data_IF_200950635432
#
_entry.id   IF_200950635432
#
_cell.length_a   1.000
_cell.length_b   1.000
_cell.length_c   1.000
_cell.angle_alpha   90.00
_cell.angle_beta   90.00
_cell.angle_gamma   90.00
#
_symmetry.space_group_name_H-M   'P 1'
#
loop_
_entity.id
_entity.type
_entity.pdbx_description
1 polymer ?
#
# COMPACT_ATOMS: atom_id res chain seq x y z
N UNK A 1 -7.83 -25.58 -6.06
CA UNK A 1 -7.36 -24.72 -6.51
C UNK A 1 -5.73 -24.51 -6.79
N UNK A 2 -5.19 -24.67 -7.44
CA UNK A 2 -3.69 -24.21 -7.60
C UNK A 2 -2.96 -23.03 -6.97
N UNK A 3 -2.22 -23.47 -6.32
CA UNK A 3 -1.77 -22.14 -5.65
C UNK A 3 -0.86 -21.62 -6.84
N UNK A 4 -1.59 -20.44 -6.98
CA UNK A 4 -0.77 -19.52 -7.72
C UNK A 4 -0.24 -18.26 -6.85
N UNK A 5 1.19 -18.53 -7.23
CA UNK A 5 2.21 -17.74 -6.12
C UNK A 5 1.96 -16.43 -7.04
N UNK A 6 1.46 -16.00 -6.40
CA UNK A 6 1.11 -14.10 -7.05
C UNK A 6 2.28 -13.44 -6.73
N UNK A 7 3.47 -13.69 -6.10
CA UNK A 7 4.80 -13.52 -5.76
C UNK A 7 5.42 -14.21 -5.46
N UNK A 8 6.79 -13.96 -5.45
CA UNK A 8 7.94 -15.02 -5.49
C UNK A 8 9.07 -14.04 -4.79
N UNK A 9 9.44 -14.94 -2.93
CA UNK A 9 10.57 -14.35 -3.03
C UNK A 9 11.46 -14.80 -3.37
N UNK A 10 13.00 -13.90 -3.51
CA UNK A 10 14.13 -15.02 -3.65
C UNK A 10 14.96 -14.33 -2.75
N UNK A 11 15.58 -15.17 -2.00
CA UNK A 11 16.66 -14.71 -0.96
C UNK A 11 18.00 -15.32 -1.23
N UNK A 12 18.10 -15.78 -2.67
CA UNK A 12 19.30 -16.15 -2.75
C UNK A 12 20.57 -15.97 -2.70
N UNK A 13 20.80 -14.31 -3.01
CA UNK A 13 22.02 -13.09 -3.04
C UNK A 13 21.89 -13.15 -1.82
N UNK A 14 21.10 -13.25 -0.28
CA UNK A 14 21.19 -12.71 0.81
C UNK A 14 22.10 -14.03 1.58
N UNK A 15 21.84 -15.01 1.00
CA UNK A 15 22.17 -16.58 1.37
C UNK A 15 23.71 -16.74 1.11
N UNK A 16 23.94 -15.88 -0.24
CA UNK A 16 25.24 -16.46 -1.26
C UNK A 16 26.17 -14.76 -0.57
N UNK A 17 25.67 -13.92 0.12
CA UNK A 17 26.84 -12.32 0.65
C UNK A 17 27.42 -12.83 2.23
N UNK A 18 26.49 -14.25 2.82
CA UNK A 18 27.09 -14.58 3.92
C UNK A 18 26.39 -13.79 5.20
N UNK A 19 25.83 -12.90 5.11
CA UNK A 19 24.82 -12.17 6.04
C UNK A 19 24.61 -12.33 6.97
N UNK A 20 24.93 -14.48 7.50
CA UNK A 20 24.04 -15.03 9.09
C UNK A 20 24.66 -16.44 8.24
N UNK A 21 25.10 -16.95 9.61
CA UNK A 21 25.27 -18.15 9.24
C UNK A 21 24.00 -19.38 9.55
N UNK A 22 24.27 -20.41 8.74
CA UNK A 22 22.69 -21.30 9.03
C UNK A 22 22.14 -21.47 10.14
N UNK A 23 23.28 -21.67 11.49
CA UNK A 23 22.78 -21.69 12.65
C UNK A 23 21.88 -20.44 13.35
N UNK A 24 22.50 -19.33 12.74
CA UNK A 24 22.09 -17.74 13.39
C UNK A 24 20.43 -17.76 12.52
N UNK A 25 20.41 -18.21 11.10
CA UNK A 25 19.19 -17.99 10.61
C UNK A 25 18.21 -18.88 11.01
N UNK A 26 18.36 -20.52 11.34
CA UNK A 26 17.90 -21.59 12.14
C UNK A 26 17.21 -21.02 13.51
N UNK A 27 17.92 -20.32 14.09
CA UNK A 27 17.38 -19.40 15.54
C UNK A 27 16.77 -18.58 15.09
N UNK A 28 17.48 -17.43 14.74
CA UNK A 28 15.98 -16.40 13.81
C UNK A 28 14.34 -16.87 13.12
N UNK A 29 14.88 -17.87 12.46
CA UNK A 29 13.23 -18.75 12.26
C UNK A 29 12.62 -19.59 13.19
N UNK A 30 13.42 -20.19 14.12
CA UNK A 30 12.27 -20.55 15.33
C UNK A 30 11.87 -19.31 16.48
N UNK A 31 12.35 -18.44 16.45
CA UNK A 31 11.81 -17.00 17.15
C UNK A 31 10.67 -16.31 16.25
N UNK A 32 11.09 -16.40 14.86
CA UNK A 32 9.80 -16.19 13.76
C UNK A 32 8.69 -16.95 14.23
N UNK A 33 8.65 -18.09 14.45
CA UNK A 33 7.90 -19.24 14.62
C UNK A 33 7.00 -19.02 15.97
N UNK A 34 7.88 -18.75 16.87
CA UNK A 34 7.37 -18.21 18.26
C UNK A 34 6.66 -16.72 18.22
N UNK A 35 6.43 -15.53 17.49
CA UNK A 35 6.26 -14.62 17.38
C UNK A 35 4.77 -14.78 16.42
N UNK A 36 5.05 -15.73 15.51
CA UNK A 36 3.61 -16.76 15.02
C UNK A 36 2.67 -16.34 15.95
N UNK A 37 3.18 -17.33 16.54
CA UNK A 37 2.37 -17.83 17.86
C UNK A 37 1.45 -16.85 18.26
N UNK A 38 2.59 -15.81 18.81
CA UNK A 38 2.24 -14.57 19.71
C UNK A 38 1.12 -13.75 19.21
N UNK A 39 1.66 -13.26 17.49
CA UNK A 39 0.37 -12.79 17.08
C UNK A 39 -0.97 -13.41 16.57
N UNK A 40 -1.02 -14.62 16.38
CA UNK A 40 -2.11 -15.19 16.44
C UNK A 40 -3.11 -15.23 18.01
N UNK A 41 -2.25 -15.15 18.66
CA UNK A 41 -3.11 -15.12 20.18
C UNK A 41 -3.59 -13.16 20.49
N UNK A 42 -2.99 -12.75 19.97
CA UNK A 42 -3.10 -11.25 19.81
C UNK A 42 -4.28 -10.95 18.37
N UNK A 43 -4.47 -11.55 17.72
CA UNK A 43 -5.51 -11.80 16.71
C UNK A 43 -6.69 -12.09 17.09
N UNK A 44 -6.64 -13.43 17.68
CA UNK A 44 -7.68 -14.18 18.06
C UNK A 44 -8.75 -13.17 19.20
N UNK A 45 -7.66 -12.04 20.19
CA UNK A 45 -7.96 -11.44 22.06
C UNK A 45 -8.50 -10.38 20.75
N UNK A 46 -8.89 -9.56 19.48
CA UNK A 46 -9.27 -8.53 18.67
C UNK A 46 -7.95 -7.15 18.94
N UNK A 47 -6.94 -7.79 19.45
CA UNK A 47 -6.07 -6.54 19.44
C UNK A 47 -5.46 -6.38 18.34
N UNK A 48 -5.64 -6.97 16.98
CA UNK A 48 -5.09 -6.66 15.78
C UNK A 48 -6.09 -6.38 14.46
N UNK A 49 -6.93 -5.39 14.53
CA UNK A 49 -8.44 -5.67 13.98
C UNK A 49 -8.28 -5.82 12.41
N UNK A 50 -7.42 -4.69 12.00
CA UNK A 50 -7.11 -5.21 10.37
C UNK A 50 -6.74 -6.48 9.79
N UNK A 51 -5.97 -7.13 10.64
CA UNK A 51 -6.20 -8.70 10.31
C UNK A 51 -7.35 -9.06 9.66
N UNK A 52 -8.27 -8.93 10.60
CA UNK A 52 -9.56 -9.24 10.14
C UNK A 52 -10.92 -8.41 8.91
N UNK A 53 -9.42 -7.32 8.71
CA UNK A 53 -10.73 -6.36 7.39
C UNK A 53 -11.09 -7.05 6.28
N UNK A 54 -10.02 -7.72 5.87
CA UNK A 54 -10.24 -8.68 4.20
C UNK A 54 -11.40 -9.54 4.29
N UNK A 55 -12.00 -10.01 5.41
CA UNK A 55 -12.78 -10.59 5.64
C UNK A 55 -14.07 -10.07 6.10
N UNK A 56 -14.10 -8.75 6.12
CA UNK A 56 -15.59 -8.53 6.61
C UNK A 56 -16.26 -8.23 5.19
N UNK A 57 -17.85 -8.31 5.60
CA UNK A 57 -18.19 -7.69 4.40
C UNK A 57 -17.97 -6.42 3.44
N UNK A 58 -18.39 -6.25 2.72
CA UNK A 58 -17.44 -4.89 1.74
C UNK A 58 -18.74 -4.33 1.75
N UNK A 59 -18.36 -2.99 2.33
CA UNK A 59 -19.23 -1.67 1.81
C UNK A 59 -20.30 -1.57 0.58
N UNK A 60 -21.58 -1.95 1.10
CA UNK A 60 -22.53 -1.72 0.03
C UNK A 60 -22.19 0.31 -0.39
N UNK A 61 -21.91 0.37 -2.28
CA UNK A 61 -21.77 1.66 -2.38
C UNK A 61 -22.89 1.78 -3.42
N UNK A 62 -23.99 0.90 -3.41
CA UNK A 62 -24.93 1.43 -4.49
C UNK A 62 -25.71 2.59 -4.26
N UNK A 63 -25.82 3.48 -3.21
CA UNK A 63 -26.55 4.67 -3.27
C UNK A 63 -25.36 5.62 -3.68
N UNK A 64 -24.11 5.39 -3.31
CA UNK A 64 -23.41 6.49 -3.76
C UNK A 64 -22.64 6.50 -4.92
N UNK A 65 -22.62 5.30 -5.38
CA UNK A 65 -22.54 4.99 -7.23
C UNK A 65 -23.68 5.28 -8.39
N UNK A 66 -24.85 5.19 -7.61
CA UNK A 66 -25.64 6.11 -8.49
C UNK A 66 -25.85 7.43 -8.52
N UNK A 67 -25.46 8.60 -7.43
CA UNK A 67 -25.00 9.80 -6.91
C UNK A 67 -23.75 10.15 -7.81
N UNK A 68 -22.60 9.05 -7.57
CA UNK A 68 -21.72 9.61 -8.50
C UNK A 68 -21.79 8.69 -9.78
N UNK A 69 -22.19 8.62 -10.67
CA UNK A 69 -22.49 8.68 -11.85
C UNK A 69 -22.34 9.46 -12.60
N UNK A 70 -21.28 9.38 -13.56
CA UNK A 70 -20.43 9.93 -14.09
C UNK A 70 -19.90 11.07 -14.03
N UNK A 71 -19.50 10.72 -12.20
CA UNK A 71 -18.43 11.61 -12.13
C UNK A 71 -17.13 11.48 -12.77
N UNK A 72 -16.44 12.65 -13.08
CA UNK A 72 -15.01 12.15 -13.58
C UNK A 72 -14.28 12.09 -12.45
N UNK A 73 -14.02 12.91 -11.32
CA UNK A 73 -13.04 13.21 -10.41
C UNK A 73 -13.95 12.65 -8.63
N UNK A 74 -12.97 12.40 -8.19
CA UNK A 74 -13.97 11.69 -6.89
C UNK A 74 -12.24 12.08 -5.73
N UNK A 75 -12.65 14.01 -4.89
CA UNK A 75 -11.87 14.37 -3.94
C UNK A 75 -12.09 13.72 -2.85
N UNK A 76 -10.78 13.11 -2.13
CA UNK A 76 -10.81 12.18 -0.73
C UNK A 76 -9.74 13.10 -0.20
N UNK A 77 -10.86 13.97 0.79
CA UNK A 77 -10.54 14.75 1.64
C UNK A 77 -10.10 13.67 2.97
N UNK A 78 -8.54 13.89 4.11
CA UNK A 78 -8.73 13.52 4.73
C UNK A 78 -7.17 12.86 5.16
N UNK A 79 -7.00 12.41 6.39
CA UNK A 79 -5.25 13.10 7.16
C UNK A 79 -4.34 12.03 5.98
N UNK A 80 -2.61 12.24 5.89
CA UNK A 80 -2.10 11.88 4.94
C UNK A 80 -2.08 10.30 5.49
N UNK A 81 -2.15 9.92 6.63
CA UNK A 81 -1.79 8.94 7.40
C UNK A 81 -3.18 8.03 6.76
N UNK A 82 -4.66 8.24 6.96
CA UNK A 82 -5.50 7.23 6.45
C UNK A 82 -5.82 7.46 5.24
N UNK A 83 -5.07 8.05 4.60
CA UNK A 83 -4.72 8.05 2.94
C UNK A 83 -3.67 7.40 2.00
N UNK A 84 -2.73 7.08 2.83
CA UNK A 84 -1.67 6.64 2.66
C UNK A 84 -1.66 4.81 1.79
N UNK A 85 -2.78 4.49 2.10
CA UNK A 85 -3.02 3.02 1.69
C UNK A 85 -3.58 3.11 0.09
N UNK A 86 -4.93 4.47 0.26
CA UNK A 86 -5.34 4.38 -0.73
C UNK A 86 -4.53 5.62 -1.88
N UNK A 87 -3.70 6.11 -1.70
CA UNK A 87 -3.01 6.84 -2.74
C UNK A 87 -2.01 5.67 -3.03
N UNK A 88 -1.38 4.92 -2.30
CA UNK A 88 -0.42 4.20 -3.07
C UNK A 88 -1.43 2.79 -4.53
N UNK A 89 -2.63 2.34 -3.88
CA UNK A 89 -3.34 1.45 -4.56
C UNK A 89 -3.91 2.89 -5.88
N UNK A 90 -4.45 3.99 -5.54
CA UNK A 90 -4.53 4.51 -6.84
C UNK A 90 -3.68 4.84 -7.88
N UNK A 91 -2.73 5.17 -6.78
CA UNK A 91 -1.20 5.29 -8.27
C UNK A 91 -0.57 4.67 -8.90
N UNK A 92 -0.99 3.21 -8.94
CA UNK A 92 -1.02 2.08 -9.31
C UNK A 92 -2.33 2.06 -10.25
N UNK A 93 -3.09 1.91 -9.81
CA UNK A 93 -4.49 2.27 -10.85
C UNK A 93 -4.81 3.08 -12.37
N UNK A 94 -4.00 4.56 -11.34
CA UNK A 94 -3.99 5.28 -12.53
C UNK A 94 -2.94 5.32 -13.55
N UNK A 95 -1.40 4.40 -13.50
CA UNK A 95 -1.02 3.96 -14.10
C UNK A 95 -1.56 3.09 -15.36
N UNK A 96 -2.16 2.05 -15.14
CA UNK A 96 -2.90 1.34 -16.05
C UNK A 96 -3.59 1.47 -16.70
N UNK A 97 -4.29 2.31 -16.61
CA UNK A 97 -6.33 2.42 -16.61
C UNK A 97 -6.48 4.27 -17.30
N UNK A 98 -5.45 4.98 -17.44
CA UNK A 98 -5.90 6.42 -18.18
C UNK A 98 -6.60 5.99 -19.36
N UNK A 99 -7.71 5.94 -19.73
CA UNK A 99 -8.92 5.98 -20.97
C UNK A 99 -9.52 7.06 -20.73
N UNK A 100 -9.74 8.06 -21.21
CA UNK A 100 -10.71 8.95 -20.66
C UNK A 100 -11.32 8.94 -20.85
N UNK A 101 -12.14 9.36 -19.79
CA UNK A 101 -13.85 9.07 -19.11
C UNK A 101 -14.45 7.92 -18.80
N UNK A 102 -13.86 7.11 -19.05
CA UNK A 102 -14.30 5.52 -18.20
C UNK A 102 -14.23 5.25 -16.84
N UNK A 103 -13.74 6.32 -15.89
CA UNK A 103 -13.19 6.17 -14.66
C UNK A 103 -13.35 7.57 -14.06
N UNK A 104 -13.80 7.89 -12.79
CA UNK A 104 -13.34 8.93 -12.45
C UNK A 104 -11.66 9.34 -11.87
N UNK A 105 -11.39 9.99 -11.94
CA UNK A 105 -9.97 10.22 -11.10
C UNK A 105 -9.68 9.99 -10.08
N UNK A 106 -9.12 9.90 -9.10
CA UNK A 106 -8.68 9.88 -7.33
C UNK A 106 -7.89 11.36 -7.45
N UNK A 107 -8.14 12.28 -6.47
CA UNK A 107 -7.15 12.93 -6.38
C UNK A 107 -7.80 13.20 -4.82
N UNK A 108 -6.62 13.58 -4.40
CA UNK A 108 -6.38 13.53 -2.47
C UNK A 108 -6.13 15.20 -1.96
N UNK A 109 -7.03 15.13 -1.14
CA UNK A 109 -6.83 16.35 -0.27
C UNK A 109 -6.61 16.43 1.19
N UNK A 110 -4.79 16.19 1.77
CA UNK A 110 -4.72 15.97 2.73
C UNK A 110 -3.52 16.74 3.37
N UNK A 111 -3.37 18.10 2.44
CA UNK A 111 -2.79 19.45 3.35
C UNK A 111 -3.17 20.46 3.12
N UNK A 112 -3.06 21.31 3.94
CA UNK A 112 -3.78 22.65 3.91
C UNK A 112 -2.68 23.64 3.55
N UNK A 113 -2.31 23.32 2.65
CA UNK A 113 -1.39 24.33 1.75
C UNK A 113 -2.66 24.80 0.89
N UNK A 114 -2.58 26.80 0.89
CA UNK A 114 -3.80 26.94 0.38
C UNK A 114 -3.69 26.67 -1.33
N UNK A 115 -2.66 26.83 -1.65
CA UNK A 115 -2.40 26.78 -3.37
C UNK A 115 -2.50 25.50 -3.65
N UNK A 116 -2.06 24.31 -2.81
CA UNK A 116 -2.92 22.77 -3.49
C UNK A 116 -4.26 22.56 -3.51
N UNK A 117 -4.70 23.45 -2.70
CA UNK A 117 -6.18 23.81 -2.65
C UNK A 117 -6.82 24.23 -3.29
N UNK A 118 -6.30 25.41 -3.92
CA UNK A 118 -6.84 26.59 -5.21
C UNK A 118 -6.05 25.63 -6.75
N UNK A 119 -5.49 24.82 -6.61
CA UNK A 119 -4.88 23.84 -7.95
C UNK A 119 -5.87 22.70 -8.28
N UNK A 120 -6.38 22.18 -6.78
CA UNK A 120 -7.63 21.02 -7.30
C UNK A 120 -8.91 21.29 -7.55
N UNK A 121 -9.46 22.43 -7.00
CA UNK A 121 -10.14 23.53 -7.36
C UNK A 121 -10.27 23.87 -8.63
N UNK A 122 -9.13 24.21 -8.65
CA UNK A 122 -9.60 24.74 -10.09
C UNK A 122 -9.40 23.75 -11.47
N UNK A 123 -9.15 22.39 -11.54
CA UNK A 123 -9.67 21.46 -11.83
C UNK A 123 -10.35 20.62 -11.83
N UNK A 124 -11.45 20.91 -10.15
CA UNK A 124 -12.50 19.96 -10.04
C UNK A 124 -13.71 20.59 -10.29
N UNK A 125 -14.61 20.61 -11.21
CA UNK A 125 -15.68 21.00 -11.81
C UNK A 125 -17.09 20.57 -10.99
N UNK A 126 -17.32 21.05 -9.61
CA UNK A 126 -18.72 20.47 -9.20
C UNK A 126 -19.54 19.55 -9.29
N UNK A 127 -20.14 19.66 -10.73
CA UNK A 127 -21.24 19.07 -11.30
C UNK A 127 -20.36 17.31 -12.12
N UNK A 128 -19.20 17.32 -11.57
CA UNK A 128 -18.78 16.12 -12.22
C UNK A 128 -17.90 15.70 -11.30
N UNK A 129 -17.62 16.28 -9.84
CA UNK A 129 -16.42 15.74 -9.14
C UNK A 129 -17.39 15.74 -7.61
N UNK A 130 -17.14 14.19 -7.03
CA UNK A 130 -17.61 13.82 -6.06
C UNK A 130 -16.57 14.19 -4.78
N UNK A 131 -16.78 13.90 -3.34
CA UNK A 131 -16.12 14.09 -2.46
C UNK A 131 -16.23 13.34 -1.11
N UNK A 132 -15.32 12.36 -1.23
CA UNK A 132 -15.38 11.14 -0.26
C UNK A 132 -14.41 11.57 1.22
N UNK A 133 -14.93 12.34 2.58
CA UNK A 133 -14.29 12.57 3.65
C UNK A 133 -14.08 11.43 4.58
N UNK A 134 -12.55 11.45 4.81
CA UNK A 134 -12.71 10.11 5.74
C UNK A 134 -11.78 10.64 7.06
N UNK A 135 -12.33 10.73 8.13
CA UNK A 135 -12.06 10.96 9.60
C UNK A 135 -12.98 10.29 10.82
N UNK A 136 -11.85 9.51 11.16
CA UNK A 136 -12.26 8.65 12.49
C UNK A 136 -13.04 9.28 12.89
N UNK A 137 -12.31 10.13 13.91
CA UNK A 137 -12.84 11.21 15.43
C UNK A 137 -13.83 11.80 14.86
N UNK A 138 -13.61 12.27 13.40
CA UNK A 138 -14.68 13.40 13.39
C UNK A 138 -14.34 15.14 14.03
N UNK A 139 -13.20 15.05 14.30
CA UNK A 139 -12.61 16.15 15.24
C UNK A 139 -11.47 16.56 14.73
N UNK A 140 -10.81 16.27 13.90
CA UNK A 140 -9.47 16.91 12.88
C UNK A 140 -10.11 18.21 12.39
N UNK A 141 -9.22 19.20 13.22
CA UNK A 141 -9.84 20.73 12.32
C UNK A 141 -9.02 20.56 10.84
N UNK A 142 -8.13 20.28 10.66
CA UNK A 142 -7.32 20.06 8.99
C UNK A 142 -8.78 19.55 8.06
N UNK A 143 -9.51 18.30 8.59
CA UNK A 143 -10.17 17.74 7.44
C UNK A 143 -11.32 18.82 7.50
N UNK A 144 -11.72 19.19 8.95
CA UNK A 144 -13.20 20.38 9.50
C UNK A 144 -12.94 21.14 8.21
N UNK A 145 -11.58 22.00 8.21
CA UNK A 145 -11.55 23.50 7.43
C UNK A 145 -11.62 22.80 5.70
N UNK A 146 -11.01 21.72 5.51
CA UNK A 146 -10.94 21.38 4.26
C UNK A 146 -12.52 20.56 3.80
N UNK A 147 -13.53 19.93 4.37
CA UNK A 147 -14.83 20.13 4.16
C UNK A 147 -15.40 21.29 4.05
N UNK A 148 -15.25 21.69 4.59
CA UNK A 148 -15.95 23.20 4.89
C UNK A 148 -15.85 24.53 3.49
N UNK A 149 -14.46 24.26 3.37
CA UNK A 149 -14.04 24.91 2.48
C UNK A 149 -14.73 24.44 1.00
N UNK A 150 -14.84 23.03 0.90
CA UNK A 150 -15.37 21.92 0.01
C UNK A 150 -16.79 22.40 -0.54
N UNK A 151 -17.62 22.11 0.80
CA UNK A 151 -19.04 22.61 0.80
C UNK A 151 -19.32 24.24 0.65
N UNK A 152 -18.59 25.36 0.82
CA UNK A 152 -18.91 26.99 0.48
C UNK A 152 -18.57 26.79 -1.19
N UNK A 153 -17.45 26.10 -1.80
CA UNK A 153 -17.20 26.24 -3.03
C UNK A 153 -18.61 25.10 -4.21
N UNK A 154 -18.75 24.23 -3.75
CA UNK A 154 -19.83 23.63 -4.27
C UNK A 154 -21.06 24.34 -3.92
N UNK A 155 -21.47 24.48 -2.89
CA UNK A 155 -22.80 25.74 -2.66
C UNK A 155 -22.75 26.65 -3.49
N UNK A 156 -21.79 27.63 -3.47
CA UNK A 156 -21.86 28.25 -4.72
C UNK A 156 -22.36 27.86 -5.94
N UNK A 157 -22.38 27.20 -6.15
CA UNK A 157 -22.66 26.80 -7.97
C UNK A 157 -23.59 25.27 -8.37
N UNK A 158 -23.96 24.70 -6.64
CA UNK A 158 -25.00 23.65 -6.74
C UNK A 158 -25.84 24.10 -5.81
N UNK A 159 -27.13 23.51 -6.38
CA UNK A 159 -28.25 23.63 -5.32
C UNK A 159 -28.08 22.60 -4.19
N UNK A 160 -28.45 23.52 -3.04
CA UNK A 160 -28.70 22.96 -1.66
C UNK A 160 -29.18 21.57 -1.68
N UNK A 161 -30.32 21.34 -2.25
CA UNK A 161 -30.92 20.11 -2.39
C UNK A 161 -30.00 18.83 -2.91
N UNK A 162 -29.36 19.55 -4.28
CA UNK A 162 -28.21 18.23 -4.87
C UNK A 162 -26.87 18.37 -4.43
N UNK A 163 -26.25 19.15 -3.61
CA UNK A 163 -25.25 19.35 -2.88
C UNK A 163 -24.68 18.11 -2.26
N UNK A 164 -25.39 17.50 -1.52
CA UNK A 164 -25.58 16.31 -0.79
C UNK A 164 -25.29 15.14 -1.84
N UNK A 165 -25.76 15.39 -2.71
CA UNK A 165 -25.58 13.55 -3.28
C UNK A 165 -23.89 13.61 -4.17
N UNK A 166 -23.11 14.81 -3.68
CA UNK A 166 -21.40 15.35 -4.12
C UNK A 166 -20.55 14.29 -2.98
N UNK A 167 -21.56 14.36 -2.11
CA UNK A 167 -20.52 14.26 -0.41
C UNK A 167 -21.12 12.90 -0.39
N UNK A 168 -19.73 12.06 0.25
CA UNK A 168 -20.04 11.08 1.61
C UNK A 168 -18.85 11.84 2.62
N UNK A 169 -19.22 11.20 3.61
CA UNK A 169 -18.66 10.91 4.81
C UNK A 169 -18.15 9.55 5.25
N UNK A 170 -17.06 9.04 5.80
CA UNK A 170 -16.46 7.72 6.52
C UNK A 170 -15.86 8.43 8.02
N UNK A 171 -16.74 7.72 9.23
CA UNK A 171 -16.34 8.45 10.18
C UNK A 171 -17.23 7.50 11.24
N UNK A 172 -16.44 7.37 12.30
CA UNK A 172 -16.71 5.90 13.98
C UNK A 172 -17.28 6.77 14.62
N UNK A 173 -17.66 8.16 15.08
CA UNK A 173 -18.17 9.52 16.03
C UNK A 173 -19.01 9.90 15.46
N UNK A 174 -20.15 9.47 15.92
CA UNK A 174 -21.70 10.09 15.84
C UNK A 174 -22.16 11.85 16.24
N UNK A 175 -21.26 11.87 17.79
CA UNK A 175 -21.12 13.20 18.60
C UNK A 175 -20.40 13.85 17.94
N UNK A 176 -19.36 13.79 16.74
CA UNK A 176 -18.43 14.51 16.39
C UNK A 176 -18.98 16.19 16.03
N UNK A 177 -17.91 17.02 16.04
CA UNK A 177 -18.42 18.40 14.90
C UNK A 177 -18.59 17.76 13.60
N UNK A 178 -17.71 16.76 13.27
CA UNK A 178 -18.12 16.34 11.45
C UNK A 178 -19.53 15.89 11.61
N UNK A 179 -20.11 15.47 12.56
CA UNK A 179 -21.39 14.95 12.42
C UNK A 179 -22.05 15.67 12.38
N UNK A 180 -22.06 16.88 13.24
CA UNK A 180 -23.24 18.36 12.94
C UNK A 180 -22.92 18.85 11.50
N UNK A 181 -22.28 19.25 10.87
CA UNK A 181 -21.47 19.27 9.48
C UNK A 181 -22.44 18.32 8.34
N UNK A 182 -22.36 16.79 8.89
CA UNK A 182 -23.16 15.94 7.94
C UNK A 182 -24.92 16.08 8.10
N UNK A 183 -24.85 16.48 9.88
CA UNK A 183 -26.49 16.30 9.83
C UNK A 183 -27.55 18.20 9.36
N UNK A 184 -26.68 18.98 9.42
CA UNK A 184 -26.83 20.62 8.71
C UNK A 184 -26.75 20.21 7.31
N UNK A 185 -26.29 19.52 6.69
CA UNK A 185 -26.07 19.41 5.30
C UNK A 185 -26.52 18.28 4.67
N UNK A 186 -27.25 17.39 5.43
CA UNK A 186 -27.88 15.87 4.89
C UNK A 186 -27.40 15.08 4.01
N UNK A 187 -25.84 15.31 4.34
CA UNK A 187 -24.60 14.30 3.67
C UNK A 187 -24.78 12.87 4.11
N UNK A 188 -24.98 12.25 2.79
CA UNK A 188 -24.64 10.34 3.06
C UNK A 188 -23.68 10.29 4.55
N UNK A 189 -23.35 9.06 4.98
CA UNK A 189 -22.16 8.84 5.55
C UNK A 189 -22.72 7.69 6.23
N UNK A 190 -21.20 6.59 6.10
CA UNK A 190 -21.01 5.50 6.63
C UNK A 190 -19.95 5.25 8.10
N UNK A 191 -20.15 4.85 8.72
CA UNK A 191 -19.96 3.81 10.01
C UNK A 191 -18.66 3.37 9.80
N UNK A 192 -17.45 3.57 10.05
CA UNK A 192 -15.95 2.16 9.77
C UNK A 192 -15.76 2.43 11.32
N UNK A 193 -14.96 0.94 11.89
CA UNK A 193 -14.57 0.95 13.42
C UNK A 193 -13.43 1.47 13.11
N UNK A 194 -13.00 1.62 15.00
CA UNK A 194 -11.73 2.38 14.94
C UNK A 194 -10.85 1.56 14.46
N UNK A 195 -9.81 2.31 13.87
CA UNK A 195 -8.46 1.49 13.09
C UNK A 195 -7.49 1.56 14.20
N UNK A 196 -6.70 0.69 14.90
CA UNK A 196 -5.86 1.16 15.91
C UNK A 196 -4.32 1.84 14.77
N UNK A 197 -4.39 1.46 13.63
CA UNK A 197 -3.47 2.18 13.25
C UNK A 197 -3.60 2.51 11.56
N UNK A 198 -3.74 4.05 11.79
CA UNK A 198 -4.78 4.88 9.85
C UNK A 198 -3.81 3.99 8.93
N UNK A 199 -2.58 3.99 8.91
CA UNK A 199 -1.94 3.81 7.71
C UNK A 199 -2.47 2.31 7.29
N UNK A 200 -3.18 1.74 7.80
CA UNK A 200 -3.67 -0.39 7.36
C UNK A 200 -5.26 0.31 6.87
N UNK A 201 -5.31 1.54 7.35
CA UNK A 201 -6.96 1.80 6.74
C UNK A 201 -7.71 1.20 5.40
N UNK A 202 -6.85 0.72 4.53
CA UNK A 202 -6.54 0.17 3.11
C UNK A 202 -7.18 -1.46 3.42
N UNK A 203 -7.15 -1.55 4.70
CA UNK A 203 -7.68 -3.24 4.73
C UNK A 203 -9.52 -2.78 5.70
N UNK A 204 -10.01 -1.77 5.67
CA UNK A 204 -11.18 -1.66 5.68
C UNK A 204 -11.90 -1.19 5.12
N UNK A 205 -13.18 -1.74 4.90
CA UNK A 205 -14.48 -2.27 4.02
C UNK A 205 -14.80 -0.45 3.76
N UNK A 206 -14.83 0.39 4.46
CA UNK A 206 -15.47 1.70 4.23
C UNK A 206 -14.27 2.38 4.03
N UNK A 207 -13.33 2.88 4.02
CA UNK A 207 -11.75 3.40 3.93
C UNK A 207 -11.21 2.82 2.32
N UNK A 208 -12.09 1.94 2.09
CA UNK A 208 -11.48 1.56 0.52
C UNK A 208 -12.81 1.97 -0.42
N UNK A 209 -13.83 2.04 0.28
CA UNK A 209 -15.00 2.73 -0.88
C UNK A 209 -14.53 4.11 -1.94
N UNK A 210 -13.94 5.09 -1.73
CA UNK A 210 -13.13 5.84 -2.66
C UNK A 210 -12.43 4.92 -4.18
N UNK A 211 -11.50 3.98 -3.93
CA UNK A 211 -11.42 3.07 -4.75
C UNK A 211 -12.06 2.37 -5.55
N UNK A 212 -13.49 1.42 -4.60
CA UNK A 212 -13.84 0.84 -5.25
C UNK A 212 -15.11 2.22 -6.12
N UNK A 213 -15.22 2.97 -5.92
CA UNK A 213 -16.09 4.30 -6.82
C UNK A 213 -15.27 4.34 -7.94
N UNK A 214 -14.07 4.74 -8.18
CA UNK A 214 -13.12 4.59 -9.16
C UNK A 214 -12.58 3.06 -9.68
N UNK A 215 -13.57 2.49 -9.28
CA UNK A 215 -13.55 0.79 -10.30
C UNK A 215 -12.13 0.58 -9.81
N UNK A 216 -11.75 -0.03 -8.72
CA UNK A 216 -10.86 -0.93 -8.20
C UNK A 216 -11.83 -1.95 -7.53
N UNK A 217 -11.40 -3.44 -8.14
CA UNK A 217 -12.00 -4.64 -7.30
C UNK A 217 -11.90 -4.76 -5.95
N UNK A 218 -12.38 -4.02 -4.88
CA UNK A 218 -12.37 -4.35 -3.71
C UNK A 218 -11.92 -5.93 -3.30
N UNK A 219 -13.38 -6.70 -3.75
CA UNK A 219 -13.45 -7.82 -3.58
C UNK A 219 -12.49 -8.59 -3.71
N UNK A 220 -11.34 -8.26 -5.03
CA UNK A 220 -10.04 -9.24 -5.71
C UNK A 220 -9.20 -8.67 -4.42
N UNK A 221 -8.65 -7.81 -4.23
CA UNK A 221 -8.08 -7.15 -3.21
C UNK A 221 -8.31 -7.87 -1.63
N UNK A 222 -9.22 -7.77 -1.24
CA UNK A 222 -9.80 -8.74 -0.11
C UNK A 222 -9.42 -10.18 -0.20
N UNK A 223 -9.83 -10.64 -1.15
CA UNK A 223 -9.07 -12.26 -1.51
C UNK A 223 -7.84 -12.68 -1.50
N UNK A 224 -6.75 -11.52 -2.35
CA UNK A 224 -5.55 -11.52 -2.19
C UNK A 224 -4.72 -11.61 -0.83
N UNK A 225 -4.90 -10.36 0.05
CA UNK A 225 -4.77 -10.06 1.59
C UNK A 225 -5.47 -11.57 2.69
N UNK A 226 -6.88 -12.08 2.33
CA UNK A 226 -7.51 -12.42 3.31
C UNK A 226 -6.59 -13.62 3.07
N UNK A 227 -6.42 -14.69 2.14
CA UNK A 227 -5.44 -15.58 1.56
C UNK A 227 -4.44 -15.65 2.02
N UNK A 228 -3.46 -14.85 1.92
CA UNK A 228 -2.08 -14.80 2.62
C UNK A 228 -2.38 -14.76 4.20
N UNK A 229 -3.28 -13.90 5.05
CA UNK A 229 -3.38 -14.28 6.28
C UNK A 229 -3.83 -15.78 6.94
N UNK A 230 -4.83 -16.36 5.95
CA UNK A 230 -5.60 -17.64 6.26
C UNK A 230 -4.00 -18.71 6.18
N UNK A 231 -2.72 -18.38 5.25
CA UNK A 231 -1.96 -19.43 5.20
C UNK A 231 -1.03 -19.10 6.20
N UNK A 232 -0.91 -17.81 6.86
CA UNK A 232 0.15 -17.32 7.48
C UNK A 232 0.05 -17.45 8.83
N UNK A 233 -1.57 -17.95 9.38
CA UNK A 233 -2.30 -18.39 10.59
C UNK A 233 -2.04 -19.68 10.70
N UNK A 234 -2.35 -20.29 9.45
CA UNK A 234 -2.33 -21.85 9.56
C UNK A 234 -0.08 -22.22 9.14
N UNK A 235 0.35 -21.76 9.10
CA UNK A 235 1.97 -21.88 8.90
C UNK A 235 2.41 -22.45 7.73
N UNK A 236 1.83 -21.95 6.68
CA UNK A 236 1.71 -21.98 5.26
C UNK A 236 2.67 -21.47 4.44
N UNK A 237 2.77 -19.80 5.08
CA UNK A 237 3.24 -18.78 4.19
C UNK A 237 4.61 -18.48 4.96
N UNK A 238 5.76 -19.20 3.88
CA UNK A 238 6.78 -19.21 4.16
C UNK A 238 7.79 -17.19 4.71
N UNK A 239 7.30 -16.55 3.28
CA UNK A 239 8.18 -15.60 3.22
C UNK A 239 8.14 -14.22 4.15
N UNK A 240 6.76 -14.15 4.96
CA UNK A 240 7.31 -13.41 5.99
C UNK A 240 8.15 -14.04 7.25
N UNK A 241 7.88 -15.20 7.39
CA UNK A 241 8.77 -15.86 8.27
C UNK A 241 10.10 -15.83 8.10
N UNK A 242 10.75 -16.25 6.72
CA UNK A 242 12.09 -16.29 6.34
C UNK A 242 12.69 -14.92 6.02
N UNK A 243 11.62 -14.17 6.04
CA UNK A 243 12.44 -12.52 6.06
C UNK A 243 12.62 -12.13 7.38
N UNK A 244 11.92 -12.47 8.56
CA UNK A 244 12.20 -11.86 9.94
C UNK A 244 12.85 -12.47 10.47
N UNK A 245 13.50 -13.52 9.54
CA UNK A 245 14.91 -14.82 10.50
C UNK A 245 15.70 -14.04 10.25
N UNK A 246 15.96 -13.68 8.38
CA UNK A 246 16.60 -13.27 7.89
C UNK A 246 17.48 -11.68 8.73
N UNK A 247 16.45 -10.63 9.22
CA UNK A 247 16.51 -9.36 9.71
C UNK A 247 17.37 -9.58 11.08
N UNK A 248 16.08 -10.11 11.83
CA UNK A 248 16.92 -10.68 13.28
C UNK A 248 18.29 -11.04 13.39
N UNK A 249 18.68 -12.12 12.17
CA UNK A 249 20.10 -12.79 12.56
C UNK A 249 21.07 -11.74 11.68
N UNK A 250 20.79 -11.21 10.84
CA UNK A 250 21.66 -10.34 10.46
C UNK A 250 21.79 -8.85 11.18
N UNK A 251 21.44 -8.29 12.05
CA UNK A 251 21.15 -7.89 13.18
C UNK A 251 21.74 -7.95 14.57
N UNK A 252 21.41 -9.35 14.62
CA UNK A 252 22.20 -9.88 15.96
C UNK A 252 23.83 -9.93 15.48
N UNK A 253 24.24 -10.08 14.19
CA UNK A 253 25.37 -10.31 13.29
C UNK A 253 26.08 -9.12 13.51
N UNK A 254 25.25 -7.67 13.41
CA UNK A 254 25.82 -6.42 12.86
C UNK A 254 25.83 -5.74 11.93
N UNK A 255 25.38 -7.26 11.27
CA UNK A 255 25.37 -7.04 9.75
C UNK A 255 23.98 -6.12 8.96
N UNK A 256 23.32 -6.07 9.70
CA UNK A 256 21.79 -5.08 9.28
C UNK A 256 21.67 -4.30 10.47
N UNK A 257 21.23 -3.42 9.69
CA UNK A 257 20.54 -1.59 10.49
C UNK A 257 19.35 -1.14 9.94
N UNK A 258 19.57 -1.71 8.75
CA UNK A 258 18.41 -0.58 8.58
C UNK A 258 17.77 -1.33 6.55
N UNK A 259 16.71 -0.95 6.04
CA UNK A 259 16.27 -1.75 5.66
C UNK A 259 15.64 -0.97 4.35
N UNK A 260 15.78 -0.74 3.19
CA UNK A 260 15.37 0.01 2.10
C UNK A 260 14.50 -0.95 1.33
N UNK A 261 13.37 -0.36 0.87
CA UNK A 261 12.42 -0.58 -0.32
C UNK A 261 12.64 -0.15 -1.25
N UNK A 262 12.60 -0.78 -2.75
CA UNK A 262 12.94 -0.24 -4.26
C UNK A 262 12.31 -0.89 -4.64
N UNK A 263 11.40 -0.65 -6.07
CA UNK A 263 10.56 -1.28 -6.45
C UNK A 263 11.05 -0.62 -7.92
N UNK A 264 11.27 -1.62 -9.29
CA UNK A 264 11.75 -1.18 -10.27
C UNK A 264 10.64 -0.93 -11.36
N UNK A 265 10.61 0.42 -11.46
CA UNK A 265 9.67 0.98 -12.38
C UNK A 265 8.82 1.94 -11.36
N UNK A 266 8.37 2.96 -12.12
CA UNK A 266 7.56 4.52 -11.08
C UNK A 266 6.73 3.64 -10.73
N UNK A 267 5.56 2.59 -10.77
CA UNK A 267 4.48 1.85 -10.75
C UNK A 267 4.74 1.09 -9.07
N UNK A 268 5.81 1.01 -8.83
CA UNK A 268 6.25 0.31 -7.38
C UNK A 268 6.61 1.77 -6.56
N UNK A 269 6.62 3.00 -6.95
CA UNK A 269 7.16 4.10 -5.74
C UNK A 269 5.78 4.18 -4.84
N UNK A 270 4.46 3.96 -5.36
CA UNK A 270 3.61 4.96 -3.81
C UNK A 270 3.34 3.09 -2.92
N UNK A 271 3.92 2.34 -3.64
CA UNK A 271 3.45 0.54 -2.69
C UNK A 271 5.00 0.75 -1.84
N UNK A 272 6.25 1.44 -2.34
CA UNK A 272 7.31 1.30 -1.29
C UNK A 272 7.16 2.32 -0.52
N UNK A 273 6.38 3.62 -0.77
CA UNK A 273 6.92 4.65 0.03
C UNK A 273 5.19 4.03 1.29
N UNK A 274 4.25 3.45 0.94
CA UNK A 274 3.34 3.31 1.86
C UNK A 274 4.12 1.82 2.94
N UNK A 275 4.82 1.06 2.35
CA UNK A 275 5.47 0.27 2.98
C UNK A 275 6.31 0.60 3.90
N UNK A 276 6.86 1.64 3.58
CA UNK A 276 8.27 2.39 4.46
C UNK A 276 6.90 3.04 5.94
N UNK A 277 6.35 3.85 5.44
CA UNK A 277 4.91 4.21 6.88
C UNK A 277 4.34 3.45 7.49
N UNK A 278 4.21 1.92 7.53
CA UNK A 278 3.50 1.67 8.06
C UNK A 278 4.54 0.53 8.52
N UNK A 279 5.95 0.18 8.54
CA UNK A 279 6.91 -0.33 8.77
C UNK A 279 7.41 0.57 10.11
N UNK A 280 7.43 1.81 9.89
CA UNK A 280 7.90 3.22 10.57
C UNK A 280 7.00 2.97 12.06
N UNK A 281 5.51 2.39 11.47
CA UNK A 281 4.85 2.82 12.46
C UNK A 281 4.28 1.82 13.48
N UNK A 282 4.45 0.28 12.97
CA UNK A 282 4.29 -0.94 13.49
C UNK A 282 5.87 -1.52 13.93
N UNK A 283 6.61 -0.71 13.46
CA UNK A 283 7.88 -1.29 14.12
C UNK A 283 8.31 -0.45 15.51
N UNK A 284 7.88 -0.57 16.55
CA UNK A 284 8.25 0.21 17.56
C UNK A 284 9.26 -0.70 18.77
N UNK A 285 9.89 -1.48 18.82
CA UNK A 285 10.65 -2.39 19.47
C UNK A 285 11.71 -2.95 18.58
N UNK A 286 11.70 -3.14 17.14
CA UNK A 286 13.10 -3.05 16.95
C UNK A 286 13.78 -2.11 16.28
N UNK A 287 15.12 -1.87 16.79
CA UNK A 287 15.92 -0.67 16.25
C UNK A 287 16.10 -0.85 14.95
N UNK A 288 15.78 -1.33 13.85
CA UNK A 288 15.95 -1.68 12.91
C UNK A 288 15.28 -0.89 11.80
N UNK A 289 15.46 0.11 11.12
CA UNK A 289 15.36 1.48 10.71
C UNK A 289 14.99 1.10 9.24
N UNK A 290 14.06 2.14 8.40
CA UNK A 290 13.88 1.76 6.92
C UNK A 290 13.90 3.16 6.52
N UNK A 291 14.32 3.04 5.52
CA UNK A 291 14.82 4.39 4.69
C UNK A 291 13.89 4.56 3.04
N UNK A 292 14.05 5.69 3.05
CA UNK A 292 13.52 6.63 1.51
C UNK A 292 14.74 6.09 0.64
N UNK A 293 14.12 5.73 -0.62
CA UNK A 293 14.63 6.08 -2.27
C UNK A 293 16.17 7.11 -2.33
N UNK A 294 16.19 7.92 -1.59
CA UNK A 294 17.15 8.73 -1.63
C UNK A 294 18.15 8.88 -0.84
N UNK A 295 18.24 8.09 -0.10
CA UNK A 295 19.25 8.14 1.35
C UNK A 295 20.27 7.49 0.99
N UNK A 296 21.54 7.65 1.36
CA UNK A 296 22.38 7.12 0.82
C UNK A 296 22.68 5.67 1.87
N UNK A 297 23.02 4.19 0.14
CA UNK A 297 23.32 3.29 1.26
C UNK A 297 24.62 3.16 1.85
N UNK A 298 24.79 2.48 3.52
CA UNK A 298 25.86 1.89 3.74
C UNK A 298 25.69 0.61 3.59
N UNK A 299 27.03 -0.63 3.81
CA UNK A 299 26.72 -1.88 4.07
C UNK A 299 26.34 -2.72 4.58
N UNK A 300 25.51 -2.21 5.45
CA UNK A 300 24.55 -2.46 6.82
C UNK A 300 23.15 -2.45 6.11
N UNK A 301 23.14 -2.28 5.14
CA UNK A 301 21.53 -2.12 4.72
C UNK A 301 20.96 -2.92 3.71
N UNK A 302 19.96 -3.43 3.46
CA UNK A 302 19.46 -4.23 3.24
C UNK A 302 18.29 -3.84 2.41
N UNK A 303 18.30 -4.50 1.02
CA UNK A 303 17.04 -3.99 -0.60
C UNK A 303 16.38 -4.75 -0.60
N UNK A 304 15.17 -4.45 -0.20
CA UNK A 304 14.42 -5.26 -1.42
C UNK A 304 13.65 -4.56 -2.06
N UNK A 305 14.36 -5.10 -3.35
CA UNK A 305 13.75 -4.91 -5.10
C UNK A 305 12.38 -6.09 -5.58
N UNK A 306 11.27 -5.01 -5.63
CA UNK A 306 10.19 -5.44 -6.53
C UNK A 306 10.46 -5.31 -7.93
N UNK A 307 10.13 -6.27 -8.37
CA UNK A 307 9.78 -6.50 -9.99
C UNK A 307 8.73 -7.10 -10.26
N UNK A 308 8.11 -6.60 -11.86
CA UNK A 308 6.84 -7.36 -12.21
C UNK A 308 7.78 -8.21 -13.66
N UNK A 309 7.36 -9.58 -13.27
CA UNK A 309 7.72 -10.33 -14.53
C UNK A 309 7.16 -10.55 -15.52
N UNK A 310 5.39 -9.78 -15.54
CA UNK A 310 4.57 -10.14 -16.93
C UNK A 310 3.84 -8.75 -16.73
N UNK A 311 4.21 -8.59 -18.14
CA UNK A 311 3.69 -7.52 -18.42
C UNK A 311 2.05 -7.61 -19.50
N UNK A 312 0.86 -7.50 -19.79
CA UNK A 312 -0.30 -7.84 -20.12
C UNK A 312 -0.32 -7.23 -21.75
N UNK A 313 0.21 -5.99 -22.06
CA UNK A 313 0.52 -5.78 -23.18
C UNK A 313 2.12 -5.47 -23.47
N UNK A 314 2.71 -6.51 -23.81
CA UNK A 314 4.40 -6.32 -24.63
C UNK A 314 4.25 -6.11 -25.77
N UNK A 315 5.05 -4.45 -26.13
CA UNK A 315 5.30 -4.06 -27.28
C UNK A 315 6.71 -4.50 -27.94
N UNK A 316 6.73 -5.20 -29.13
CA UNK A 316 7.95 -4.83 -29.34
C UNK A 316 8.42 -3.59 -30.20
N UNK A 317 9.32 -3.28 -29.88
CA UNK A 317 9.85 -2.05 -30.88
C UNK A 317 10.18 -2.42 -32.12
N UNK A 318 9.47 -0.93 -32.86
CA UNK A 318 8.88 -1.25 -34.25
C UNK A 318 9.91 -1.64 -35.10
N UNK A 319 9.92 -2.25 -35.83
CA UNK A 319 11.36 -2.94 -37.27
C UNK A 319 11.52 -1.81 -38.32
N UNK A 320 11.08 -0.47 -38.16
CA UNK A 320 10.81 0.93 -38.55
C UNK A 320 12.52 0.93 -38.49
N UNK A 321 13.05 0.95 -37.51
CA UNK A 321 14.16 1.20 -37.17
C UNK A 321 15.84 0.37 -37.38
N UNK A 322 14.85 -0.76 -38.04
CA UNK A 322 16.43 -1.56 -38.50
C UNK A 322 17.23 -1.15 -39.57
N UNK A 323 17.08 0.09 -40.61
CA UNK A 323 17.72 0.72 -41.81
C UNK A 323 18.63 1.24 -40.39
N UNK A 324 18.71 1.88 -39.05
CA UNK A 324 19.68 2.95 -38.83
C UNK A 324 20.53 2.18 -38.21
N UNK A 325 21.94 1.57 -38.08
CA UNK A 325 23.16 0.69 -38.12
C UNK A 325 23.06 0.64 -36.04
N UNK A 326 23.27 1.73 -36.07
CA UNK A 326 22.99 1.88 -34.73
C UNK A 326 21.73 1.50 -33.50
N UNK A 327 20.67 1.36 -34.23
CA UNK A 327 19.35 1.11 -33.62
C UNK A 327 19.06 -0.34 -33.99
N UNK A 328 19.62 -1.54 -34.76
CA UNK A 328 19.45 -2.51 -35.33
C UNK A 328 18.91 -3.25 -34.50
N UNK A 329 20.28 -3.14 -33.18
CA UNK A 329 20.15 -4.27 -31.87
C UNK A 329 18.61 -4.32 -31.25
N UNK A 330 18.17 -3.03 -31.10
CA UNK A 330 16.97 -2.55 -30.48
C UNK A 330 15.80 -2.95 -31.37
N UNK A 331 15.92 -3.11 -32.70
CA UNK A 331 14.32 -3.18 -33.05
C UNK A 331 13.94 -4.66 -33.20
N UNK A 332 12.48 -4.90 -33.16
CA UNK A 332 12.06 -5.73 -32.74
C UNK A 332 12.28 -6.35 -30.87
N UNK A 333 13.08 -5.98 -30.47
CA UNK A 333 13.51 -6.34 -29.44
C UNK A 333 12.13 -6.08 -28.24
N UNK A 334 11.72 -7.03 -27.70
CA UNK A 334 10.46 -6.87 -26.56
C UNK A 334 10.71 -5.30 -25.43
N UNK A 335 10.20 -4.70 -25.24
CA UNK A 335 10.25 -3.67 -24.14
C UNK A 335 10.56 -4.46 -22.74
N UNK A 336 10.31 -5.24 -22.36
CA UNK A 336 10.18 -6.29 -21.43
C UNK A 336 11.48 -7.26 -21.26
N UNK A 337 12.27 -7.16 -22.34
CA UNK A 337 13.53 -7.55 -22.11
C UNK A 337 14.76 -6.52 -21.59
N UNK A 338 14.71 -5.77 -22.03
CA UNK A 338 14.81 -4.58 -22.01
C UNK A 338 15.18 -4.72 -19.89
N UNK A 339 13.72 -4.26 -19.69
CA UNK A 339 13.51 -3.98 -18.09
C UNK A 339 14.25 -5.27 -16.91
N UNK A 340 14.23 -6.44 -18.26
CA UNK A 340 14.59 -7.88 -17.46
C UNK A 340 16.45 -7.88 -17.21
N UNK A 341 16.96 -7.10 -18.33
CA UNK A 341 18.09 -7.02 -18.38
C UNK A 341 18.86 -5.71 -17.34
N UNK A 342 17.86 -4.67 -17.17
CA UNK A 342 18.19 -3.51 -15.89
C UNK A 342 18.06 -3.84 -14.96
N UNK A 343 17.16 -5.14 -14.50
CA UNK A 343 16.71 -5.70 -12.84
C UNK A 343 18.12 -6.52 -12.79
N UNK A 344 18.88 -7.28 -13.93
CA UNK A 344 19.54 -8.24 -13.71
C UNK A 344 20.76 -7.31 -13.25
N UNK A 345 21.50 -5.96 -14.06
CA UNK A 345 22.31 -5.37 -13.80
C UNK A 345 22.12 -4.36 -12.58
N UNK A 346 21.35 -4.42 -12.48
CA UNK A 346 21.12 -3.33 -10.79
C UNK A 346 21.03 -4.63 -9.83
N UNK A 347 20.80 -6.11 -9.85
CA UNK A 347 21.00 -6.99 -8.44
C UNK A 347 22.69 -7.73 -8.91
N UNK A 348 23.07 -7.32 -9.37
CA UNK A 348 24.37 -7.66 -9.49
C UNK A 348 25.52 -6.42 -9.76
N UNK A 349 24.80 -5.17 -10.07
CA UNK A 349 25.85 -3.55 -9.28
C UNK A 349 25.42 -3.67 -7.69
N UNK A 350 23.85 -4.31 -6.83
CA UNK A 350 24.08 -4.23 -6.09
C UNK A 350 25.33 -5.20 -4.79
N UNK A 351 25.10 -6.58 -5.65
CA UNK A 351 25.58 -7.54 -4.74
C UNK A 351 27.21 -7.14 -4.95
N UNK A 352 27.69 -6.87 -5.73
CA UNK A 352 29.08 -6.20 -6.58
C UNK A 352 29.61 -5.01 -5.48
N UNK A 353 28.65 -4.11 -5.09
CA UNK A 353 28.83 -3.03 -4.42
C UNK A 353 28.94 -3.59 -2.58
N UNK A 354 28.68 -4.75 -2.71
CA UNK A 354 28.61 -5.53 -0.98
C UNK A 354 27.32 -5.33 0.08
N UNK A 355 25.89 -4.72 -0.88
CA UNK A 355 24.82 -4.31 -0.86
C UNK A 355 24.10 -6.03 -0.70
N UNK A 356 23.07 -5.75 0.37
CA UNK A 356 22.30 -7.34 0.46
C UNK A 356 20.96 -7.05 -0.14
N UNK A 357 20.84 -7.80 -0.61
CA UNK A 357 19.39 -8.11 -1.11
C UNK A 357 18.76 -8.98 -1.68
N UNK A 358 17.55 -8.71 -1.03
CA UNK A 358 16.08 -9.34 -1.58
C UNK A 358 15.38 -8.98 -2.78
N UNK A 359 15.11 -10.12 -3.53
CA UNK A 359 14.05 -9.39 -4.72
C UNK A 359 12.88 -10.22 -4.28
N UNK A 360 11.86 -9.41 -4.71
CA UNK A 360 9.93 -9.88 -4.89
C UNK A 360 9.75 -9.68 -6.16
N UNK A 361 9.67 -11.16 -6.83
CA UNK A 361 9.44 -11.62 -8.18
C UNK A 361 7.52 -11.04 -8.06
N UNK A 362 7.15 -10.33 -8.87
CA UNK A 362 5.79 -10.10 -8.78
C UNK A 362 5.35 -10.52 -10.42
N UNK A 363 4.35 -11.43 -10.50
CA UNK A 363 4.04 -12.41 -11.24
C UNK A 363 3.26 -11.61 -12.28
N UNK A 364 2.21 -10.68 -11.97
CA UNK A 364 1.34 -9.65 -12.56
C UNK A 364 0.25 -8.33 -11.23
N UNK A 365 0.75 -7.47 -11.63
CA UNK A 365 0.33 -6.38 -10.48
C UNK A 365 -0.90 -6.52 -10.90
N UNK A 366 -2.50 -6.97 -9.98
CA UNK A 366 -3.69 -6.48 -10.23
C UNK A 366 -4.07 -6.66 -8.90
N UNK A 367 -5.49 -6.51 -8.30
CA UNK A 367 -6.10 -5.68 -7.18
C UNK A 367 -6.00 -7.11 -6.23
N UNK A 368 -5.52 -8.44 -6.22
CA UNK A 368 -5.58 -9.98 -5.92
C UNK A 368 -4.10 -10.04 -5.12
N UNK A 369 -3.31 -9.30 -6.63
CA UNK A 369 -1.96 -9.80 -6.32
C UNK A 369 -0.91 -8.34 -5.10
N UNK A 370 -1.88 -7.21 -5.41
CA UNK A 370 -1.71 -6.10 -4.25
C UNK A 370 -2.48 -6.53 -3.09
N UNK A 371 -3.23 -6.91 -2.74
CA UNK A 371 -3.89 -7.48 -1.79
C UNK A 371 -2.63 -8.24 -0.95
N UNK A 372 -2.01 -9.12 -1.72
CA UNK A 372 -0.86 -10.49 -0.78
C UNK A 372 -0.14 -9.29 -0.66
N UNK A 373 0.44 -8.65 -1.17
CA UNK A 373 1.55 -8.20 -1.28
C UNK A 373 1.74 -6.67 0.25
N UNK A 374 0.47 -6.00 0.33
CA UNK A 374 -0.05 -5.60 1.30
C UNK A 374 0.22 -6.05 2.72
N UNK A 375 -0.81 -7.29 2.95
CA UNK A 375 -0.75 -8.02 3.76
C UNK A 375 0.29 -8.72 3.96
N UNK A 376 1.35 -8.98 2.87
CA UNK A 376 2.88 -9.66 3.43
C UNK A 376 3.62 -9.04 4.11
N UNK A 377 3.67 -7.26 3.37
CA UNK A 377 4.47 -6.72 4.35
C UNK A 377 3.88 -6.34 5.85
N UNK A 378 3.06 -6.48 5.91
CA UNK A 378 2.42 -6.19 7.13
C UNK A 378 2.45 -7.63 8.31
N UNK A 379 2.30 -8.36 8.19
CA UNK A 379 2.40 -9.75 8.58
C UNK A 379 4.27 -9.42 9.07
N UNK A 380 4.87 -9.80 7.97
CA UNK A 380 6.63 -9.42 7.89
C UNK A 380 6.51 -8.09 9.04
N UNK A 381 6.58 -6.87 9.35
CA UNK A 381 6.64 -6.28 10.46
C UNK A 381 6.11 -6.40 11.50
N UNK A 382 5.24 -7.27 11.63
CA UNK A 382 4.56 -7.93 12.74
C UNK A 382 5.94 -8.58 13.51
N UNK A 383 5.90 -9.53 12.40
CA UNK A 383 6.73 -10.67 13.13
C UNK A 383 8.32 -9.81 13.58
N UNK A 384 9.09 -9.08 12.85
CA UNK A 384 9.97 -8.65 13.38
C UNK A 384 10.15 -8.05 14.40
N UNK A 385 8.60 -6.81 14.89
CA UNK A 385 8.16 -6.20 16.13
C UNK A 385 8.14 -7.31 16.99
N UNK A 386 7.14 -8.03 16.71
CA UNK A 386 7.35 -9.36 17.80
C UNK A 386 8.42 -9.76 18.45
N UNK A 387 9.15 -10.55 17.32
CA UNK A 387 10.24 -11.02 18.08
C UNK A 387 11.53 -9.60 18.96
N UNK A 388 11.85 -8.77 18.51
CA UNK A 388 12.15 -7.83 19.14
C UNK A 388 11.54 -7.60 20.93
N UNK A 389 10.09 -7.55 20.54
CA UNK A 389 9.59 -7.35 21.82
C UNK A 389 9.99 -8.37 22.79
N UNK A 390 9.33 -10.01 22.20
CA UNK A 390 10.53 -10.84 23.11
C UNK A 390 11.70 -10.65 22.92
N UNK A 391 12.58 -10.29 22.44
CA UNK A 391 13.67 -10.14 23.39
C UNK A 391 14.13 -9.63 23.96
N UNK A 392 13.40 -8.93 24.83
CA UNK A 392 13.43 -7.34 25.77
C UNK A 392 12.97 -7.70 26.73
N UNK A 393 11.96 -8.90 26.49
CA UNK A 393 11.20 -9.44 27.90
C UNK A 393 12.40 -10.46 28.10
N UNK A 394 13.16 -11.19 27.83
CA UNK A 394 13.94 -12.77 27.64
C UNK A 394 15.40 -12.06 28.69
N UNK A 395 15.31 -10.94 28.68
CA UNK A 395 16.57 -10.12 28.96
C UNK A 395 16.46 -9.40 30.79
N UNK A 396 15.16 -9.46 31.01
CA UNK A 396 14.62 -9.26 32.73
C UNK A 396 14.29 -10.72 33.37
#
# INVERSE_FOLDING_TARGET
MKNRDLFQQDLSLLVKSGLCSRKEYASGYARAVHALRQIKIRADRGELPFLRGPFLPLTDLSFVQENFKGMRMILVVGSPENIAGLRALSGIMQSWIWVDGARPRLCFLDDLDPEVFWELMSIANPMTTGVVVLSESGESEPILLQLMRCLEYWHGMIDKEDLAKHFVVVTSHTSSRLMRLVDRWKLPWWKYPPVAFPQLGCFSPPLLAPLGLAGFDRGRFNMGSGTLCVQFFQGQLKAPLEMAAVVFAGHKAQALDAHRMWGQGSIFHPITSWMQQVSARLNKHSPYRYFSNLEPMNSCTLTTLFFERHVARERLVPDFWKDVPALKTLAQTPMLHWVKEEHERLCQAQVKSGHFLRCINVHSLNEETLGALFMNHVLETLLIDTMYDDAHHDLH
#
